data_IF_972890072588
#
_entry.id   IF_972890072588
#
_cell.length_a   1.000
_cell.length_b   1.000
_cell.length_c   1.000
_cell.angle_alpha   90.00
_cell.angle_beta   90.00
_cell.angle_gamma   90.00
#
_symmetry.space_group_name_H-M   'P 1'
#
loop_
_entity.id
_entity.type
_entity.pdbx_description
1 polymer ?
#
# COMPACT_ATOMS: atom_id res chain seq x y z
N UNK A 1 13.42 -8.51 5.20
CA UNK A 1 12.62 -8.09 4.40
C UNK A 1 11.03 -6.90 4.84
N UNK A 2 10.92 -5.91 4.37
CA UNK A 2 10.33 -4.88 5.00
C UNK A 2 8.88 -5.05 4.82
N UNK A 3 8.22 -5.42 5.89
CA UNK A 3 6.59 -5.93 5.45
C UNK A 3 5.79 -4.57 5.88
N UNK A 4 4.91 -4.41 4.63
CA UNK A 4 3.77 -3.02 4.97
C UNK A 4 2.62 -3.27 5.50
N UNK A 5 2.19 -3.11 6.56
CA UNK A 5 0.83 -3.55 7.02
C UNK A 5 0.20 -3.01 6.03
N UNK A 6 -1.38 -3.94 6.05
CA UNK A 6 -1.78 -3.52 5.31
C UNK A 6 -2.87 -2.25 5.52
N UNK A 7 -3.52 -1.60 4.88
CA UNK A 7 -4.14 -0.28 4.38
C UNK A 7 -5.58 -0.92 5.16
N UNK A 8 -6.57 -0.88 5.63
CA UNK A 8 -7.68 -1.14 5.75
C UNK A 8 -8.60 0.10 5.10
N UNK A 9 -8.53 1.18 5.36
CA UNK A 9 -9.05 2.37 5.49
C UNK A 9 -10.28 2.34 6.55
N UNK A 10 -9.53 2.02 7.57
CA UNK A 10 -10.55 2.08 9.09
C UNK A 10 -9.81 3.47 9.51
N UNK A 11 -11.26 3.96 10.25
CA UNK A 11 -10.79 5.37 10.87
C UNK A 11 -9.83 5.03 12.10
N UNK A 12 -9.01 6.31 11.92
CA UNK A 12 -7.72 6.13 12.84
C UNK A 12 -6.41 5.44 12.34
N UNK A 13 -6.64 4.82 11.60
CA UNK A 13 -5.68 4.60 9.84
C UNK A 13 -5.19 5.90 9.51
N UNK A 14 -4.03 6.61 9.76
CA UNK A 14 -3.60 7.27 9.34
C UNK A 14 -2.94 7.24 7.55
N UNK A 15 -3.58 7.57 6.63
CA UNK A 15 -2.64 7.31 5.32
C UNK A 15 -1.31 7.57 4.76
N UNK A 16 -0.89 9.03 5.66
CA UNK A 16 0.55 9.47 5.63
C UNK A 16 1.15 9.17 6.18
N UNK A 17 0.84 7.89 7.10
CA UNK A 17 2.01 7.25 7.68
C UNK A 17 2.12 5.61 6.87
N UNK A 18 0.78 5.35 6.44
CA UNK A 18 1.54 3.67 5.66
C UNK A 18 1.89 4.45 4.24
N UNK A 19 1.68 5.32 4.13
CA UNK A 19 2.30 5.74 2.57
C UNK A 19 3.72 5.76 2.64
N UNK A 20 4.63 6.34 3.98
CA UNK A 20 5.80 6.42 4.55
C UNK A 20 6.50 4.98 4.33
N UNK A 21 5.83 3.96 5.19
CA UNK A 21 6.03 2.40 4.96
C UNK A 21 6.01 1.89 3.46
N UNK A 22 5.34 2.40 2.46
CA UNK A 22 5.05 1.66 1.44
C UNK A 22 6.13 2.47 0.87
N UNK A 23 6.43 3.51 0.70
CA UNK A 23 7.78 4.29 0.03
C UNK A 23 8.89 3.18 0.58
N UNK A 24 9.27 3.21 1.50
CA UNK A 24 10.66 2.71 2.20
C UNK A 24 10.32 1.39 1.90
N UNK A 25 9.27 0.52 1.44
CA UNK A 25 9.36 -0.83 1.35
C UNK A 25 9.46 -0.81 -0.44
N UNK A 26 8.86 -0.01 -1.22
CA UNK A 26 9.62 0.13 -3.03
C UNK A 26 10.96 0.11 -2.82
N UNK A 27 11.31 1.36 -1.88
CA UNK A 27 12.99 1.25 -2.32
C UNK A 27 14.02 0.55 -2.18
N UNK A 28 13.32 -0.13 -0.73
CA UNK A 28 13.80 -1.60 0.04
C UNK A 28 13.67 -2.78 -1.29
N UNK A 29 13.14 -3.10 -2.33
CA UNK A 29 12.73 -3.87 -3.07
C UNK A 29 13.26 -3.56 -4.34
N UNK A 30 13.69 -2.19 -4.59
CA UNK A 30 13.85 -1.68 -6.09
C UNK A 30 12.68 -1.54 -7.06
N UNK A 31 11.61 -1.56 -6.44
CA UNK A 31 10.48 -1.57 -7.65
C UNK A 31 11.06 -0.18 -8.52
N UNK A 32 11.42 -0.23 -9.53
CA UNK A 32 11.59 0.65 -10.86
C UNK A 32 10.53 0.78 -11.31
N UNK A 33 9.90 -0.38 -11.83
CA UNK A 33 8.28 -0.19 -12.59
C UNK A 33 7.33 0.46 -12.42
N UNK A 34 6.73 1.68 -12.93
CA UNK A 34 5.25 2.21 -12.20
C UNK A 34 4.28 1.31 -11.98
N UNK A 35 4.35 0.52 -13.18
CA UNK A 35 3.14 -1.04 -12.89
C UNK A 35 3.63 -1.94 -11.68
N UNK A 36 4.74 -2.36 -11.20
CA UNK A 36 5.07 -2.93 -10.26
C UNK A 36 5.41 -2.36 -8.69
N UNK A 37 5.42 -0.87 -9.38
CA UNK A 37 4.70 -0.12 -7.68
C UNK A 37 3.47 -0.29 -7.08
N UNK A 38 2.52 0.28 -8.44
CA UNK A 38 0.94 0.24 -8.58
C UNK A 38 0.59 -1.12 -7.60
N UNK A 39 1.20 -2.76 -8.42
CA UNK A 39 0.73 -3.69 -8.00
C UNK A 39 0.77 -4.02 -6.88
N UNK A 40 2.00 -3.81 -6.10
CA UNK A 40 2.74 -3.86 -5.05
C UNK A 40 1.88 -3.40 -4.10
N UNK A 41 1.61 -1.77 -4.25
CA UNK A 41 0.51 -0.77 -3.32
C UNK A 41 -0.74 -1.54 -3.15
N UNK A 42 -1.32 -1.76 -4.07
CA UNK A 42 -1.98 -2.38 -4.67
C UNK A 42 -2.76 -3.49 -3.40
N UNK A 43 -1.57 -4.68 -3.31
CA UNK A 43 -1.25 -5.67 -2.49
C UNK A 43 -1.55 -5.63 -1.37
N UNK A 44 -1.04 -4.58 -0.87
CA UNK A 44 -1.08 -3.98 0.37
C UNK A 44 -2.57 -3.90 0.86
N UNK A 45 -3.46 -3.31 0.02
CA UNK A 45 -4.83 -2.49 0.19
C UNK A 45 -5.55 -4.02 0.84
N UNK A 46 -6.31 -3.32 1.78
CA UNK A 46 -7.10 -4.37 2.94
C UNK A 46 -8.46 -3.52 2.86
N UNK A 47 -9.57 -4.77 3.10
CA UNK A 47 -10.70 -4.12 4.07
C UNK A 47 -11.61 -3.05 2.73
N UNK A 48 -12.11 -1.80 3.51
CA UNK A 48 -12.48 -0.78 2.71
C UNK A 48 -11.86 0.17 1.88
N UNK A 49 -10.36 0.08 2.00
CA UNK A 49 -9.77 0.36 1.16
C UNK A 49 -9.08 -0.26 -0.18
N UNK A 50 -9.59 -2.05 -0.43
CA UNK A 50 -9.38 -2.58 -1.29
C UNK A 50 -10.94 -2.33 -2.00
N UNK A 51 -11.76 -2.63 -1.51
CA UNK A 51 -13.32 -2.30 -2.01
C UNK A 51 -13.35 -0.76 -3.22
N UNK A 52 -12.47 0.32 -1.97
CA UNK A 52 -12.52 1.58 -2.47
C UNK A 52 -11.86 1.28 -4.13
N UNK A 53 -10.32 0.89 -4.14
CA UNK A 53 -9.74 0.83 -5.31
C UNK A 53 -9.91 -0.51 -6.23
N UNK A 54 -10.92 -1.35 -6.14
CA UNK A 54 -10.84 -2.09 -6.91
C UNK A 54 -12.67 -1.77 -7.41
N UNK A 55 -13.62 -0.61 -6.99
CA UNK A 55 -14.86 0.11 -7.53
C UNK A 55 -16.06 -1.57 -6.95
N UNK A 56 -15.49 -1.91 -5.93
CA UNK A 56 -16.77 -2.97 -5.70
C UNK A 56 -16.89 -2.72 -3.96
#
# INVERSE_FOLDING_TARGET
MLRVSNYMGREGETLLRWLVELDTAVMARRLVGPLAQVAFAMSCLGGRARCWAYGR
#
